data_IF_391015692027
#
_entry.id   IF_391015692027
#
_cell.length_a   1.000
_cell.length_b   1.000
_cell.length_c   1.000
_cell.angle_alpha   90.00
_cell.angle_beta   90.00
_cell.angle_gamma   90.00
#
_symmetry.space_group_name_H-M   'P 1'
#
loop_
_entity.id
_entity.type
_entity.pdbx_description
1 polymer ?
#
# COMPACT_ATOMS: atom_id res chain seq x y z
N UNK A 1 -0.82 5.47 -7.59
CA UNK A 1 -1.64 4.01 -7.25
C UNK A 1 -1.65 3.88 -5.92
N UNK A 2 -2.85 2.98 -5.37
CA UNK A 2 -3.25 2.66 -4.26
C UNK A 2 -2.88 1.29 -3.81
N UNK A 3 -2.59 0.25 -2.91
CA UNK A 3 -2.32 -0.64 -2.25
C UNK A 3 -2.81 -0.82 -1.12
N UNK A 4 -3.92 -2.15 -0.92
CA UNK A 4 -4.61 -2.32 0.51
C UNK A 4 -4.47 -3.17 0.98
N UNK A 5 -4.46 -3.38 2.28
CA UNK A 5 -3.78 -5.27 2.77
C UNK A 5 -4.59 -4.59 4.18
N UNK A 6 -5.04 -6.09 4.61
CA UNK A 6 -5.98 -6.07 5.51
C UNK A 6 -6.12 -7.28 6.33
N UNK A 7 -5.94 -6.97 7.45
CA UNK A 7 -5.34 -8.15 8.72
C UNK A 7 -6.76 -8.50 9.51
N UNK A 8 -7.67 -9.72 9.76
CA UNK A 8 -8.54 -9.87 10.43
C UNK A 8 -7.93 -10.95 11.48
N UNK A 9 -7.75 -10.43 12.62
CA UNK A 9 -7.44 -11.14 13.71
C UNK A 9 -8.65 -11.08 14.82
N UNK A 10 -7.90 -10.61 16.00
CA UNK A 10 -9.06 -10.63 16.41
C UNK A 10 -9.81 -9.11 16.68
N UNK A 11 -11.02 -9.11 16.99
CA UNK A 11 -11.46 -8.06 16.95
C UNK A 11 -11.55 -7.41 15.76
N UNK A 12 -12.19 -5.61 15.34
CA UNK A 12 -12.06 -5.05 13.44
C UNK A 12 -11.30 -5.33 13.07
N UNK A 13 -11.38 -5.56 11.99
CA UNK A 13 -10.11 -5.81 11.03
C UNK A 13 -9.33 -4.50 10.78
N UNK A 14 -8.16 -4.57 10.56
CA UNK A 14 -7.47 -3.49 10.24
C UNK A 14 -6.53 -3.03 8.82
N UNK A 15 -6.69 -2.28 8.31
CA UNK A 15 -5.77 -1.62 7.01
C UNK A 15 -4.53 -1.39 6.99
N UNK A 16 -3.65 -1.56 6.04
CA UNK A 16 -2.66 -0.63 5.82
C UNK A 16 -2.67 -0.38 4.45
N UNK A 17 -2.69 1.40 3.82
CA UNK A 17 -2.87 1.67 2.83
C UNK A 17 -1.35 2.05 2.44
N UNK A 18 -0.87 1.63 0.86
CA UNK A 18 0.29 1.94 0.55
C UNK A 18 -0.04 3.30 -0.57
N UNK A 19 0.45 3.87 -0.85
CA UNK A 19 0.33 4.76 -1.78
C UNK A 19 1.80 5.72 -2.29
N UNK A 20 1.73 4.94 -4.07
CA UNK A 20 2.88 5.34 -5.10
C UNK A 20 2.66 6.49 -5.80
N UNK A 21 3.37 7.27 -5.23
CA UNK A 21 3.17 8.82 -5.82
C UNK A 21 4.33 8.99 -7.10
N UNK A 22 4.13 8.78 -8.11
CA UNK A 22 5.39 9.27 -8.77
C UNK A 22 4.67 10.35 -10.08
N UNK A 23 5.92 11.14 -9.91
CA UNK A 23 5.78 12.67 -10.51
C UNK A 23 7.61 12.76 -11.11
N UNK A 24 7.18 13.41 -12.47
CA UNK A 24 8.47 13.96 -12.97
C UNK A 24 9.73 14.28 -12.16
N UNK A 25 9.41 15.12 -10.81
CA UNK A 25 10.44 15.98 -10.11
C UNK A 25 10.31 14.90 -8.78
N UNK A 26 9.65 14.20 -8.39
CA UNK A 26 9.64 13.51 -6.74
C UNK A 26 9.21 11.97 -7.29
N UNK A 27 9.29 10.58 -6.35
CA UNK A 27 8.78 9.78 -6.79
C UNK A 27 8.59 9.81 -4.91
N UNK A 28 7.32 9.17 -4.35
CA UNK A 28 6.86 9.31 -2.61
C UNK A 28 6.25 8.01 -2.80
N UNK A 29 6.49 7.32 -1.75
CA UNK A 29 5.81 6.31 -1.21
C UNK A 29 5.17 6.07 0.08
N UNK A 30 3.98 6.50 0.47
CA UNK A 30 3.10 7.05 1.74
C UNK A 30 2.41 5.63 2.40
N UNK A 31 2.88 5.84 3.38
CA UNK A 31 2.31 4.39 4.20
C UNK A 31 1.08 4.67 5.14
N UNK A 32 -0.17 4.22 4.79
CA UNK A 32 -1.14 4.47 6.29
C UNK A 32 -1.10 3.55 6.77
N UNK A 33 -0.86 3.44 8.04
CA UNK A 33 -1.26 2.76 9.53
C UNK A 33 -3.08 2.85 10.32
N UNK A 34 -3.28 1.38 10.35
CA UNK A 34 -4.44 1.44 11.02
C UNK A 34 -4.39 2.23 12.09
N UNK A 35 -3.75 2.68 12.86
CA UNK A 35 -3.55 4.04 14.17
C UNK A 35 -3.91 5.76 13.42
N UNK A 36 -3.76 5.61 12.33
CA UNK A 36 -3.92 6.72 11.56
C UNK A 36 -2.86 7.60 11.29
N UNK A 37 -1.82 6.61 11.71
CA UNK A 37 -0.56 7.83 11.41
C UNK A 37 0.13 7.19 9.62
N UNK A 38 1.21 8.09 9.35
CA UNK A 38 1.61 7.36 8.29
C UNK A 38 3.05 8.35 8.28
N UNK A 39 3.42 7.53 7.39
CA UNK A 39 4.82 7.38 6.95
C UNK A 39 5.42 7.58 5.79
N UNK A 40 6.13 8.61 4.91
CA UNK A 40 6.73 8.78 3.70
C UNK A 40 7.88 8.68 3.62
N UNK A 41 8.46 8.11 2.18
CA UNK A 41 9.85 7.86 2.11
C UNK A 41 9.89 8.85 0.40
N UNK A 42 11.03 9.53 0.12
CA UNK A 42 11.14 9.95 -1.14
C UNK A 42 12.61 9.17 -2.03
N UNK A 43 11.89 8.89 -3.06
CA UNK A 43 13.29 7.91 -4.11
C UNK A 43 13.31 8.83 -5.62
N UNK A 44 14.49 8.45 -6.04
CA UNK A 44 15.33 8.89 -6.84
C UNK A 44 14.47 8.72 -8.07
N UNK A 45 13.81 7.48 -8.12
CA UNK A 45 13.30 7.00 -9.50
C UNK A 45 12.52 6.00 -9.23
N UNK A 46 11.21 5.95 -10.08
CA UNK A 46 10.39 5.06 -10.43
C UNK A 46 10.65 3.48 -10.17
N UNK A 47 11.58 3.16 -10.67
CA UNK A 47 12.33 1.96 -10.42
C UNK A 47 12.32 1.68 -9.03
N UNK A 48 12.97 2.50 -8.31
CA UNK A 48 13.41 2.07 -7.07
C UNK A 48 12.19 2.92 -5.59
N UNK A 49 11.00 3.71 -6.27
CA UNK A 49 9.71 3.51 -5.70
C UNK A 49 9.16 2.47 -5.80
N UNK A 50 9.19 1.28 -6.79
CA UNK A 50 8.54 0.34 -7.30
C UNK A 50 9.05 -0.71 -7.03
N UNK A 51 10.28 -1.07 -6.32
CA UNK A 51 10.70 -1.88 -5.78
C UNK A 51 10.47 -2.00 -4.25
N UNK A 52 10.91 -0.52 -3.95
CA UNK A 52 10.17 -0.61 -2.51
C UNK A 52 8.66 -0.54 -2.26
N UNK A 53 8.10 -0.55 -2.83
CA UNK A 53 6.17 -0.86 -2.70
C UNK A 53 6.68 -2.00 -2.76
N UNK A 54 7.10 -3.35 -3.31
CA UNK A 54 7.24 -4.75 -3.71
C UNK A 54 7.65 -5.32 -2.54
N UNK A 55 8.60 -4.60 -1.97
CA UNK A 55 9.50 -5.12 -0.71
C UNK A 55 8.38 -4.77 0.31
N UNK A 56 7.77 -4.12 0.53
CA UNK A 56 6.85 -3.74 1.63
C UNK A 56 5.63 -4.43 1.62
N UNK A 57 4.87 -4.94 0.40
CA UNK A 57 4.22 -5.29 0.18
C UNK A 57 4.45 -7.15 0.38
N UNK A 58 5.62 -8.00 0.03
CA UNK A 58 6.14 -8.85 0.65
C UNK A 58 6.33 -9.02 1.95
N UNK A 59 6.27 -8.06 2.55
CA UNK A 59 7.01 -7.96 3.93
C UNK A 59 5.35 -7.93 5.30
N UNK A 60 4.50 -7.26 4.02
CA UNK A 60 3.32 -7.47 5.29
C UNK A 60 2.68 -8.77 4.98
N UNK A 61 2.13 -9.03 3.69
CA UNK A 61 2.07 -10.68 3.53
C UNK A 61 2.93 -11.59 4.58
N UNK A 62 4.17 -11.52 4.78
CA UNK A 62 4.84 -12.44 5.62
C UNK A 62 4.18 -12.22 7.15
N UNK A 63 3.64 -10.89 7.30
CA UNK A 63 3.22 -10.63 8.73
C UNK A 63 1.81 -11.23 8.70
N UNK A 64 1.29 -11.67 7.83
CA UNK A 64 -0.11 -11.82 8.08
C UNK A 64 -1.14 -11.06 7.24
N UNK A 65 -0.69 -9.94 6.67
CA UNK A 65 -1.64 -9.20 5.94
C UNK A 65 -2.00 -9.45 4.78
N UNK A 66 -3.44 -9.29 4.83
CA UNK A 66 -3.80 -10.06 2.73
C UNK A 66 -3.97 -8.76 2.21
N UNK A 67 -3.34 -8.82 0.62
CA UNK A 67 -3.95 -7.46 -0.26
C UNK A 67 -5.36 -7.66 -0.55
N UNK A 68 -5.81 -6.48 -0.59
CA UNK A 68 -7.12 -6.86 -0.95
C UNK A 68 -7.64 -5.80 -2.38
N UNK A 69 -8.08 -6.98 -3.12
CA UNK A 69 -8.46 -6.71 -4.46
C UNK A 69 -9.50 -5.60 -4.50
N UNK A 70 -9.85 -5.47 -3.72
CA UNK A 70 -10.93 -4.75 -4.15
C UNK A 70 -11.61 -3.67 -4.40
N UNK A 71 -9.86 -3.18 -4.62
CA UNK A 71 -9.94 -1.54 -5.12
C UNK A 71 -9.99 -1.73 -6.52
N UNK A 72 -9.24 -2.76 -6.95
CA UNK A 72 -9.21 -3.46 -8.37
C UNK A 72 -10.66 -3.95 -9.07
N UNK A 73 -11.16 -4.38 -7.83
CA UNK A 73 -12.60 -4.73 -8.08
C UNK A 73 -13.02 -3.81 -8.29
N UNK A 74 -13.73 -3.17 -7.52
CA UNK A 74 -14.75 -1.65 -7.59
C UNK A 74 -14.56 -1.31 -8.82
N UNK A 75 -13.29 -0.80 -9.21
CA UNK A 75 -13.13 -0.33 -10.55
C UNK A 75 -14.35 -1.03 -11.54
N UNK A 76 -13.63 -2.06 -11.58
CA UNK A 76 -14.65 -2.62 -12.92
C UNK A 76 -16.12 -2.89 -12.65
N UNK A 77 -16.26 -3.52 -11.65
CA UNK A 77 -17.63 -3.27 -12.06
C UNK A 77 -18.25 -2.77 -12.06
N UNK A 78 -17.88 -2.10 -11.90
CA UNK A 78 -19.16 -1.43 -12.31
C UNK A 78 -19.41 -1.37 -13.26
N UNK A 79 -18.75 -1.39 -13.31
CA UNK A 79 -19.32 -1.86 -14.34
C UNK A 79 -19.62 -1.78 -14.74
#
# INVERSE_FOLDING_TARGET
MMLWFLKEAEGPPRFIGIHCDSRPEACELVVLYPDGSEESEHYDDLAALTEAARKLGRDLIRLGWEPCPTAATATRRES
#
